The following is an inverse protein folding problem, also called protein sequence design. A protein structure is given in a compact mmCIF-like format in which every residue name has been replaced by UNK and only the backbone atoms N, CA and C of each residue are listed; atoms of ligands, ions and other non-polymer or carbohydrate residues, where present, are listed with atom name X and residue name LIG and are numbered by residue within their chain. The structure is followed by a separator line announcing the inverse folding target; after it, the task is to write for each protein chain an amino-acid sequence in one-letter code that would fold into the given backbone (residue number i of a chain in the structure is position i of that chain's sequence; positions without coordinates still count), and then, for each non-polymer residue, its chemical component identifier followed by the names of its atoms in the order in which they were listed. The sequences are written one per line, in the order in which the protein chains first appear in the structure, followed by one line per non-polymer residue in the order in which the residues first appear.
data_IF_384253721592
#
_entry.id   IF_384253721592
#
_cell.length_a   1.000
_cell.length_b   1.000
_cell.length_c   1.000
_cell.angle_alpha   90.00
_cell.angle_beta   90.00
_cell.angle_gamma   90.00
#
_symmetry.space_group_name_H-M   'P 1'
#
loop_
_entity.id
_entity.type
_entity.pdbx_description
1 polymer ?
#
# COMPACT_ATOMS: atom_id res chain seq x y z
N UNK A 1 -10.15 -1.32 -25.85
CA UNK A 1 -8.83 -0.79 -25.02
C UNK A 1 -7.60 -1.21 -25.91
N UNK A 2 -6.63 -0.50 -26.37
CA UNK A 2 -5.02 -1.07 -26.97
C UNK A 2 -4.43 -1.51 -26.32
N UNK A 3 -3.29 -2.04 -26.93
CA UNK A 3 -2.05 -2.27 -26.36
C UNK A 3 -1.46 -2.08 -25.02
N UNK A 4 -1.64 -0.41 -25.59
CA UNK A 4 -0.69 0.62 -24.33
C UNK A 4 -1.32 1.29 -23.45
N UNK A 5 -3.35 0.71 -23.34
CA UNK A 5 -4.12 1.04 -22.62
C UNK A 5 -4.11 -0.25 -21.79
N UNK A 6 -3.78 -1.34 -22.03
CA UNK A 6 -3.64 -2.56 -21.52
C UNK A 6 -2.17 -2.68 -20.18
N UNK A 7 -1.21 -2.37 -20.90
CA UNK A 7 0.28 -2.10 -20.29
C UNK A 7 0.53 -1.25 -19.38
N UNK A 8 -0.64 0.24 -19.51
CA UNK A 8 -0.95 0.49 -18.54
C UNK A 8 -1.57 0.53 -17.59
N UNK A 9 -2.29 -0.22 -17.80
CA UNK A 9 -3.52 -0.58 -16.50
C UNK A 9 -2.93 -1.84 -15.49
N UNK A 10 -2.22 -2.82 -16.59
CA UNK A 10 -1.41 -3.35 -15.64
C UNK A 10 -0.40 -3.59 -14.83
N UNK A 11 -0.08 -1.95 -14.94
CA UNK A 11 1.33 -1.15 -14.36
C UNK A 11 0.44 -0.53 -12.97
N UNK A 12 -0.93 0.16 -13.04
CA UNK A 12 -1.24 0.76 -11.92
C UNK A 12 -1.88 -0.41 -11.06
N UNK A 13 -2.71 -1.68 -11.68
CA UNK A 13 -2.83 -2.26 -10.90
C UNK A 13 -2.00 -3.15 -9.67
N UNK A 14 -0.65 -3.38 -10.31
CA UNK A 14 0.89 -3.60 -9.97
C UNK A 14 1.07 -4.89 -10.04
N UNK A 15 0.83 -5.39 -11.56
CA UNK A 15 1.32 -6.39 -12.22
C UNK A 15 2.80 -6.10 -12.60
N UNK A 16 3.69 -7.05 -13.15
CA UNK A 16 5.02 -7.13 -13.68
C UNK A 16 4.58 -7.32 -15.13
N UNK A 17 3.55 -8.14 -15.36
CA UNK A 17 3.58 -8.54 -16.81
C UNK A 17 2.44 -9.10 -17.20
N UNK A 18 1.76 -9.87 -18.20
CA UNK A 18 0.42 -9.99 -18.99
C UNK A 18 -0.05 -11.25 -18.24
N UNK A 19 1.14 -12.44 -17.89
CA UNK A 19 1.36 -13.66 -17.81
C UNK A 19 0.66 -13.81 -16.34
N UNK A 20 1.28 -12.41 -15.46
CA UNK A 20 0.99 -12.69 -13.91
C UNK A 20 -0.25 -12.21 -13.66
N UNK A 21 -1.27 -11.20 -14.66
CA UNK A 21 -2.34 -11.24 -14.74
C UNK A 21 -2.80 -12.56 -15.04
N UNK A 22 -2.81 -13.14 -16.30
CA UNK A 22 -3.48 -14.16 -16.08
C UNK A 22 -3.72 -14.87 -15.36
N UNK A 23 -2.25 -15.65 -14.53
CA UNK A 23 -2.49 -16.76 -13.72
C UNK A 23 -3.54 -15.91 -12.52
N UNK A 24 -3.43 -14.66 -12.20
CA UNK A 24 -4.39 -14.61 -11.24
C UNK A 24 -5.69 -14.33 -11.65
N UNK A 25 -5.97 -14.00 -12.62
CA UNK A 25 -7.86 -14.08 -13.48
C UNK A 25 -7.97 -15.50 -13.97
N UNK A 26 -7.27 -16.45 -13.73
CA UNK A 26 -7.14 -17.90 -14.12
C UNK A 26 -7.27 -17.72 -15.52
N UNK A 27 -7.22 -17.22 -16.69
CA UNK A 27 -6.60 -17.38 -17.88
C UNK A 27 -5.71 -17.45 -18.51
N UNK A 28 -5.64 -18.82 -19.67
CA UNK A 28 -4.64 -19.04 -20.30
C UNK A 28 -4.48 -17.47 -21.12
N UNK A 29 -2.67 -17.34 -21.01
CA UNK A 29 -2.08 -16.33 -21.36
C UNK A 29 -2.48 -15.87 -22.67
N UNK A 30 -2.65 -17.39 -23.89
CA UNK A 30 -2.97 -17.22 -25.28
C UNK A 30 -4.30 -16.35 -25.62
N UNK A 31 -5.21 -16.47 -24.73
CA UNK A 31 -6.39 -15.40 -24.63
C UNK A 31 -6.16 -13.70 -24.53
N UNK A 32 -5.71 -13.76 -23.47
CA UNK A 32 -5.43 -12.39 -23.68
C UNK A 32 -4.19 -12.06 -24.77
N UNK A 33 -3.13 -12.81 -25.36
CA UNK A 33 -2.47 -12.32 -26.42
C UNK A 33 -3.69 -12.12 -28.00
N UNK A 34 -4.39 -13.32 -27.85
CA UNK A 34 -5.43 -13.15 -28.98
C UNK A 34 -6.22 -11.55 -28.98
N UNK A 35 -6.57 -11.62 -27.62
CA UNK A 35 -7.52 -9.87 -27.43
C UNK A 35 -6.47 -8.97 -27.78
N UNK A 36 -4.98 -8.88 -27.29
CA UNK A 36 -4.41 -7.76 -27.95
C UNK A 36 -3.98 -7.66 -29.36
N UNK A 37 -3.71 -8.91 -29.72
CA UNK A 37 -4.03 -8.71 -31.56
C UNK A 37 -5.08 -8.28 -31.81
N UNK A 38 -6.03 -8.50 -31.72
CA UNK A 38 -6.96 -8.06 -31.98
C UNK A 38 -8.04 -6.32 -31.66
N UNK A 39 -7.39 -6.29 -31.01
CA UNK A 39 -7.94 -5.06 -30.41
C UNK A 39 -8.60 -4.96 -29.22
N UNK A 40 -9.22 -6.10 -29.21
CA UNK A 40 -10.69 -6.48 -28.91
C UNK A 40 -10.52 -7.17 -27.69
N UNK A 41 -10.78 -6.59 -26.46
CA UNK A 41 -10.72 -6.85 -25.10
C UNK A 41 -12.38 -7.27 -24.59
N UNK A 42 -12.97 -7.93 -23.94
CA UNK A 42 -14.07 -7.94 -23.25
C UNK A 42 -14.55 -6.62 -22.41
N UNK A 43 -15.67 -6.15 -21.92
CA UNK A 43 -15.73 -5.01 -21.34
C UNK A 43 -15.26 -5.30 -19.70
N UNK A 44 -15.60 -6.72 -19.36
CA UNK A 44 -15.19 -7.08 -17.76
C UNK A 44 -13.43 -6.64 -17.88
N UNK A 45 -12.72 -6.23 -18.60
CA UNK A 45 -11.46 -6.59 -18.19
C UNK A 45 -10.77 -4.92 -17.15
N UNK A 46 -11.91 -3.66 -18.26
CA UNK A 46 -11.41 -2.43 -17.80
C UNK A 46 -12.37 -2.71 -15.91
N UNK A 47 -13.61 -3.29 -15.82
CA UNK A 47 -13.60 -3.68 -14.47
C UNK A 47 -13.05 -4.11 -13.47
N UNK A 48 -12.31 -5.39 -13.67
CA UNK A 48 -11.29 -6.12 -13.40
C UNK A 48 -10.30 -5.24 -12.95
N UNK A 49 -9.21 -4.36 -13.63
CA UNK A 49 -8.73 -3.82 -13.42
C UNK A 49 -8.77 -2.43 -12.71
N UNK A 50 -9.95 -1.88 -12.25
CA UNK A 50 -10.68 -0.70 -11.39
C UNK A 50 -10.69 -1.46 -10.17
N UNK A 51 -11.02 -2.81 -10.40
CA UNK A 51 -11.32 -3.40 -8.92
C UNK A 51 -9.57 -3.58 -8.24
N UNK A 52 -9.19 -4.26 -9.17
CA UNK A 52 -7.73 -4.61 -8.48
C UNK A 52 -7.35 -3.22 -7.94
N UNK A 53 -7.19 -1.88 -8.50
CA UNK A 53 -6.25 -0.34 -8.13
C UNK A 53 -7.17 -0.89 -7.46
N UNK A 54 -8.20 -0.23 -7.05
CA UNK A 54 -8.83 0.45 -5.71
C UNK A 54 -8.84 -0.40 -4.61
N UNK A 55 -8.85 -1.74 -4.74
CA UNK A 55 -7.92 -2.61 -3.85
C UNK A 55 -6.97 -2.63 -3.41
N UNK A 56 -5.87 -2.58 -4.02
CA UNK A 56 -4.47 -1.88 -3.87
C UNK A 56 -4.19 -0.87 -3.17
N UNK A 57 -5.41 0.54 -4.09
CA UNK A 57 -5.04 1.70 -2.85
C UNK A 57 -5.89 1.61 -1.51
N UNK A 58 -6.73 0.88 -1.46
CA UNK A 58 -7.19 0.65 -0.24
C UNK A 58 -6.16 -0.24 1.06
N UNK A 59 -5.29 -1.08 0.48
CA UNK A 59 -4.38 -1.79 1.66
C UNK A 59 -3.56 -0.92 1.27
N UNK A 60 -2.39 0.31 0.26
CA UNK A 60 -1.56 1.18 1.07
C UNK A 60 -1.98 2.03 2.01
N UNK A 61 -3.50 2.57 1.86
CA UNK A 61 -3.97 3.39 3.03
C UNK A 61 -4.11 2.52 4.12
N UNK A 62 -4.37 1.33 4.30
CA UNK A 62 -4.48 0.46 5.51
C UNK A 62 -3.48 0.73 6.35
N UNK A 63 -1.89 0.34 5.38
CA UNK A 63 -0.74 0.13 6.05
C UNK A 63 -0.46 2.15 6.47
N UNK A 64 -0.45 2.94 5.92
CA UNK A 64 -0.12 4.28 6.38
C UNK A 64 -0.91 4.49 7.47
N UNK A 65 -2.25 3.86 7.56
CA UNK A 65 -2.93 4.38 8.96
C UNK A 65 -2.31 3.72 9.83
N UNK A 66 -1.77 2.38 10.06
CA UNK A 66 -1.39 1.61 10.78
C UNK A 66 0.24 2.04 11.72
N UNK A 67 1.09 2.33 10.29
CA UNK A 67 2.39 2.77 10.65
C UNK A 67 1.97 4.53 11.24
N UNK A 68 1.11 5.44 11.28
CA UNK A 68 0.48 6.31 11.76
C UNK A 68 0.15 6.39 13.26
N UNK A 69 -0.38 5.39 13.22
CA UNK A 69 -1.03 4.67 14.95
C UNK A 69 0.19 4.41 15.51
N UNK A 70 1.09 3.48 15.25
CA UNK A 70 2.17 2.88 15.85
C UNK A 70 2.88 4.40 16.16
N UNK A 71 3.07 5.46 15.08
CA UNK A 71 4.62 6.29 15.18
C UNK A 71 3.61 7.09 16.40
N UNK A 72 2.94 7.13 16.64
CA UNK A 72 1.54 8.25 17.34
C UNK A 72 1.77 7.89 19.21
N UNK A 73 1.57 6.14 18.58
CA UNK A 73 1.90 5.62 19.96
C UNK A 73 3.37 6.08 20.71
N UNK A 74 4.08 5.56 20.03
CA UNK A 74 5.90 5.62 20.12
C UNK A 74 5.93 7.25 20.15
N UNK A 75 5.89 8.29 19.87
CA UNK A 75 5.70 9.79 20.75
C UNK A 75 4.89 9.77 21.44
N UNK A 76 4.19 9.12 21.96
CA UNK A 76 3.13 9.00 23.52
C UNK A 76 4.18 8.68 24.03
N UNK A 77 5.10 7.41 24.34
CA UNK A 77 5.65 6.99 25.27
C UNK A 77 6.63 7.92 25.47
N UNK A 78 7.71 8.35 24.33
CA UNK A 78 9.04 8.85 24.82
C UNK A 78 8.93 10.34 25.17
N UNK A 79 7.59 10.42 25.29
CA UNK A 79 6.87 11.51 26.06
C UNK A 79 6.99 11.74 27.54
N UNK A 80 5.91 10.33 27.97
CA UNK A 80 6.24 10.16 28.80
C UNK A 80 7.44 9.95 29.55
N UNK A 81 8.48 9.21 29.06
CA UNK A 81 9.79 8.98 29.68
C UNK A 81 10.56 10.27 29.92
N UNK A 82 10.51 11.12 28.63
CA UNK A 82 11.17 12.45 28.84
C UNK A 82 10.42 13.32 30.05
N UNK A 83 9.22 13.64 30.18
CA UNK A 83 8.24 13.57 31.40
C UNK A 83 9.16 13.59 32.61
N UNK A 84 9.55 12.02 32.77
CA UNK A 84 9.73 11.13 34.51
C UNK A 84 10.92 11.60 34.18
N UNK A 85 12.25 11.53 33.00
CA UNK A 85 13.22 11.95 33.38
C UNK A 85 13.66 13.63 34.31
N UNK A 86 12.81 14.31 33.56
CA UNK A 86 12.87 15.71 33.99
C UNK A 86 12.62 15.85 35.35
N UNK A 87 11.37 14.91 35.88
CA UNK A 87 11.02 15.08 37.54
C UNK A 87 12.36 14.35 38.30
N UNK A 88 12.79 13.43 37.62
CA UNK A 88 13.98 12.82 38.50
C UNK A 88 14.90 13.72 38.55
N UNK A 89 15.47 14.59 37.31
CA UNK A 89 16.58 15.20 37.56
C UNK A 89 16.18 16.45 38.56
N UNK A 90 14.66 16.93 38.39
CA UNK A 90 14.19 17.71 39.74
C UNK A 90 14.34 17.38 40.73
N UNK A 91 13.93 16.34 41.54
CA UNK A 91 14.44 15.41 43.13
C UNK A 91 15.84 15.80 43.06
N UNK A 92 16.43 15.16 42.13
CA UNK A 92 17.84 14.74 42.17
C UNK A 92 19.21 16.59 42.63
N UNK A 93 18.57 17.54 41.95
CA UNK A 93 18.98 18.67 42.14
C UNK A 93 18.64 19.43 43.66
N UNK A 94 17.35 18.84 43.98
CA UNK A 94 16.93 19.02 45.06
C UNK A 94 17.85 18.49 46.48
N UNK A 95 17.84 17.45 46.30
CA UNK A 95 19.21 16.56 47.03
C UNK A 95 20.27 17.39 47.38
N UNK A 96 20.65 18.06 46.16
CA UNK A 96 22.04 17.68 46.22
C UNK A 96 22.05 19.39 46.66
N UNK A 97 21.16 19.97 47.57
CA UNK A 97 21.25 21.54 47.95
C UNK A 97 21.28 21.40 49.17
N UNK A 98 21.14 20.54 50.00
CA UNK A 98 20.90 20.16 51.34
C UNK A 98 22.67 20.06 51.91
#
# INVERSE_FOLDING_TARGET
MCREEFELKLKEAGFKNEREFAEKIQMEEKKIQAYLEKNKFPNYFNFLFECLISLKDKNIENLRKNEDGNLKLRLKILKEENKNLIEEFHRLKNVVKE
#
